data_IF_534397140578
#
_entry.id   IF_534397140578
#
_cell.length_a   1.000
_cell.length_b   1.000
_cell.length_c   1.000
_cell.angle_alpha   90.00
_cell.angle_beta   90.00
_cell.angle_gamma   90.00
#
_symmetry.space_group_name_H-M   'P 1'
#
loop_
_entity.id
_entity.type
_entity.pdbx_description
1 polymer ?
#
# COMPACT_ATOMS: atom_id res chain seq x y z
N UNK A 1 13.93 3.61 12.15
CA UNK A 1 12.99 2.40 13.02
C UNK A 1 12.25 1.95 11.37
N UNK A 2 11.87 0.63 11.19
CA UNK A 2 11.24 -0.04 9.91
C UNK A 2 9.98 -0.04 10.63
N UNK A 3 8.75 0.28 10.17
CA UNK A 3 7.47 0.43 10.28
C UNK A 3 7.43 -0.72 9.33
N UNK A 4 6.70 -2.10 10.20
CA UNK A 4 6.23 -2.90 9.34
C UNK A 4 4.81 -3.31 9.67
N UNK A 5 3.60 -2.89 9.24
CA UNK A 5 2.28 -3.05 9.13
C UNK A 5 1.82 -4.34 8.79
N UNK A 6 0.83 -4.97 9.68
CA UNK A 6 0.06 -6.19 10.21
C UNK A 6 -0.05 -6.79 8.32
N UNK A 7 -0.13 -7.71 7.93
CA UNK A 7 -0.37 -8.53 6.64
C UNK A 7 -1.41 -8.40 6.61
N UNK A 8 -2.44 -7.46 5.73
CA UNK A 8 -3.61 -7.66 5.15
C UNK A 8 -3.82 -8.65 4.28
N UNK A 9 -5.22 -8.89 4.70
CA UNK A 9 -6.23 -9.83 3.81
C UNK A 9 -6.69 -9.53 3.15
N UNK A 10 -6.67 -10.11 2.13
CA UNK A 10 -7.51 -9.54 0.65
C UNK A 10 -8.96 -10.22 0.20
N UNK A 11 -10.19 -9.59 0.71
CA UNK A 11 -11.84 -10.39 -0.08
C UNK A 11 -11.61 -11.03 -1.12
N UNK A 12 -12.18 -12.55 -0.46
CA UNK A 12 -12.39 -13.66 -1.14
C UNK A 12 -12.92 -13.33 -2.67
N UNK A 13 -14.20 -12.81 -2.78
CA UNK A 13 -15.17 -12.42 -3.83
C UNK A 13 -15.17 -11.35 -4.43
N UNK A 14 -14.06 -10.23 -4.73
CA UNK A 14 -13.58 -9.87 -5.80
C UNK A 14 -12.49 -10.13 -6.53
N UNK A 15 -12.67 -9.82 -7.88
CA UNK A 15 -11.50 -9.80 -9.06
C UNK A 15 -10.33 -9.15 -8.40
N UNK A 16 -10.95 -7.59 -8.15
CA UNK A 16 -9.92 -7.38 -7.22
C UNK A 16 -9.40 -7.62 -5.95
N UNK A 17 -8.28 -7.87 -5.44
CA UNK A 17 -7.79 -8.02 -4.30
C UNK A 17 -7.76 -6.26 -3.61
N UNK A 18 -8.49 -6.46 -2.24
CA UNK A 18 -8.53 -5.30 -1.73
C UNK A 18 -7.78 -5.18 -0.10
N UNK A 19 -7.00 -4.19 0.12
CA UNK A 19 -6.64 -4.32 1.55
C UNK A 19 -6.61 -2.96 1.88
N UNK A 20 -7.02 -3.06 3.38
CA UNK A 20 -6.53 -1.73 3.98
C UNK A 20 -5.39 -1.48 4.00
N UNK A 21 -4.84 -0.26 3.94
CA UNK A 21 -3.47 0.45 3.98
C UNK A 21 -3.90 0.87 5.35
N UNK A 22 -2.51 0.22 6.31
CA UNK A 22 -2.33 0.65 7.59
C UNK A 22 -2.10 1.60 8.55
N UNK A 23 -2.52 1.98 9.24
CA UNK A 23 -2.56 3.70 9.95
C UNK A 23 -0.97 4.26 9.81
N UNK A 24 -0.48 2.75 10.20
CA UNK A 24 1.58 3.87 10.22
C UNK A 24 1.68 4.05 8.77
N UNK A 25 1.04 3.16 7.78
CA UNK A 25 1.77 3.85 6.47
C UNK A 25 1.23 4.94 5.61
N UNK A 26 -0.34 4.96 6.92
CA UNK A 26 -1.01 6.68 6.44
C UNK A 26 -0.25 7.41 6.53
N UNK A 27 -0.02 7.52 8.02
CA UNK A 27 0.54 8.27 8.58
C UNK A 27 1.85 8.62 8.20
N UNK A 28 3.23 7.78 8.01
CA UNK A 28 4.50 7.58 7.44
C UNK A 28 3.78 8.49 5.77
N UNK A 29 3.39 7.94 5.14
CA UNK A 29 2.88 8.75 3.69
C UNK A 29 2.05 10.08 3.65
N UNK A 30 1.68 10.65 4.86
CA UNK A 30 0.80 11.83 4.75
C UNK A 30 -0.35 11.57 3.88
N UNK A 31 -1.10 10.13 4.34
CA UNK A 31 -2.08 10.26 3.43
C UNK A 31 -3.96 10.54 3.86
N UNK A 32 -4.66 11.56 2.91
CA UNK A 32 -5.72 11.73 3.44
C UNK A 32 -6.87 11.06 2.54
N UNK A 33 -7.66 11.07 2.99
CA UNK A 33 -9.32 10.72 2.11
C UNK A 33 -8.80 11.50 1.28
N UNK A 34 -9.50 10.66 -0.12
CA UNK A 34 -9.27 11.50 -1.78
C UNK A 34 -8.11 11.12 -2.21
N UNK A 35 -6.66 11.18 -1.78
CA UNK A 35 -5.63 11.20 -2.04
C UNK A 35 -5.35 10.41 -3.03
N UNK A 36 -5.02 10.35 -4.55
CA UNK A 36 -4.24 9.96 -5.37
C UNK A 36 -2.81 8.89 -5.06
N UNK A 37 -3.20 7.02 -5.25
CA UNK A 37 -2.09 6.51 -5.11
C UNK A 37 -1.66 6.48 -6.34
N UNK A 38 0.00 6.34 -6.71
CA UNK A 38 0.50 5.85 -7.65
C UNK A 38 0.86 3.85 -7.75
N UNK A 39 0.41 3.33 -8.16
CA UNK A 39 1.16 1.72 -7.72
C UNK A 39 2.28 1.45 -9.19
N UNK A 40 3.67 1.21 -8.33
CA UNK A 40 4.41 0.75 -9.18
C UNK A 40 5.00 -1.03 -9.01
N UNK A 41 4.85 -2.07 -9.59
CA UNK A 41 5.12 -3.20 -9.98
C UNK A 41 6.78 -3.07 -9.51
N UNK A 42 7.36 -4.23 -8.89
CA UNK A 42 8.73 -4.08 -8.94
C UNK A 42 9.34 -5.37 -8.45
N UNK A 43 10.90 -5.67 -8.57
CA UNK A 43 11.39 -7.13 -8.34
C UNK A 43 12.59 -6.38 -7.44
N UNK A 44 12.66 -6.22 -6.20
CA UNK A 44 14.05 -6.37 -4.91
C UNK A 44 14.35 -7.72 -4.52
N UNK A 45 15.72 -7.60 -4.69
CA UNK A 45 16.27 -9.19 -4.16
C UNK A 45 15.28 -10.28 -4.26
N UNK A 46 15.57 -10.68 -5.73
CA UNK A 46 14.05 -11.48 -5.99
C UNK A 46 12.89 -11.94 -5.89
N UNK A 47 12.40 -10.64 -4.84
CA UNK A 47 10.54 -10.85 -4.49
C UNK A 47 10.12 -9.73 -4.93
N UNK A 48 9.07 -10.01 -6.02
CA UNK A 48 8.31 -9.16 -6.33
C UNK A 48 7.44 -8.17 -5.46
N UNK A 49 7.30 -7.09 -5.25
CA UNK A 49 6.97 -6.10 -4.49
C UNK A 49 5.86 -4.93 -5.42
N UNK A 50 5.24 -4.64 -4.60
CA UNK A 50 4.49 -3.26 -5.22
C UNK A 50 4.80 -1.94 -4.29
N UNK A 51 5.03 -0.97 -4.85
CA UNK A 51 5.90 0.56 -4.16
C UNK A 51 4.90 0.87 -4.35
N UNK A 52 3.78 1.63 -3.32
CA UNK A 52 2.98 3.05 -3.41
C UNK A 52 3.51 4.15 -3.23
N UNK A 53 3.40 5.38 -4.05
CA UNK A 53 3.30 6.83 -3.61
C UNK A 53 2.32 7.08 -3.55
N UNK A 54 2.01 8.12 -2.52
CA UNK A 54 1.11 9.33 -3.03
C UNK A 54 1.15 10.41 -3.44
N UNK A 55 0.15 10.71 -4.73
CA UNK A 55 0.10 12.03 -5.58
C UNK A 55 -0.71 12.45 -4.38
N UNK A 56 0.10 13.83 -4.25
CA UNK A 56 -0.17 15.01 -4.16
C UNK A 56 -0.87 16.09 -4.99
N UNK A 57 -2.07 16.37 -4.84
CA UNK A 57 -2.53 17.02 -6.38
C UNK A 57 -2.44 18.31 -6.00
#
# INVERSE_FOLDING_TARGET
MSLESSVASARKESKSLRATIPEGIVAYLDLKATDKLEWKMDTIKGKRVAIIRGVKK
#
